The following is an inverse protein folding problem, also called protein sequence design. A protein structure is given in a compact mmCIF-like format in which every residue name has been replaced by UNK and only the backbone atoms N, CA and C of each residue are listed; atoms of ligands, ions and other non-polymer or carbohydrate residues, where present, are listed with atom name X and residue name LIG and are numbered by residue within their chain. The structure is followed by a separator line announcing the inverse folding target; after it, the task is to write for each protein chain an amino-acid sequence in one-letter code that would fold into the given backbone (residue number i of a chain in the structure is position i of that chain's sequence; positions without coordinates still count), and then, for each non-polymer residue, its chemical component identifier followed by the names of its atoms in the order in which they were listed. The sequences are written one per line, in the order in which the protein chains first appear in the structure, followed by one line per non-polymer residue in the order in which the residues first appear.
data_IF_439444269331
#
_entry.id   IF_439444269331
#
_cell.length_a   1.000
_cell.length_b   1.000
_cell.length_c   1.000
_cell.angle_alpha   90.00
_cell.angle_beta   90.00
_cell.angle_gamma   90.00
#
_symmetry.space_group_name_H-M   'P 1'
#
loop_
_entity.id
_entity.type
_entity.pdbx_description
1 polymer ?
#
# COMPACT_ATOMS: atom_id res chain seq x y z
N UNK A 1 -3.47 5.66 -11.55
CA UNK A 1 -1.94 5.27 -11.35
C UNK A 1 -1.84 3.43 -11.20
N UNK A 2 -1.22 2.95 -11.93
CA UNK A 2 -0.94 1.20 -12.21
C UNK A 2 0.20 1.07 -10.96
N UNK A 3 -0.59 0.23 -10.19
CA UNK A 3 0.21 0.21 -9.13
C UNK A 3 1.33 -0.88 -9.13
N UNK A 4 1.47 -1.46 -10.42
CA UNK A 4 3.13 -1.84 -10.59
C UNK A 4 4.04 -0.33 -10.94
N UNK A 5 3.30 0.23 -11.84
CA UNK A 5 3.78 1.29 -12.02
C UNK A 5 4.84 2.15 -10.57
N UNK A 6 3.84 1.99 -9.50
CA UNK A 6 4.78 2.33 -8.22
C UNK A 6 5.36 1.10 -7.64
N UNK A 7 5.06 0.06 -7.65
CA UNK A 7 5.86 -0.87 -7.13
C UNK A 7 7.86 -1.12 -7.43
N UNK A 8 7.51 -0.54 -8.66
CA UNK A 8 9.04 -0.38 -9.65
C UNK A 8 9.36 0.69 -8.68
N UNK A 9 9.33 1.68 -8.06
CA UNK A 9 10.05 2.30 -7.23
C UNK A 9 10.85 1.93 -5.96
N UNK A 10 9.97 0.20 -5.32
CA UNK A 10 11.02 0.02 -4.27
C UNK A 10 12.00 -1.05 -4.92
N UNK A 11 13.08 -0.35 -4.11
CA UNK A 11 14.23 -0.88 -4.29
C UNK A 11 14.89 -1.74 -3.16
N UNK A 12 13.91 -1.51 -2.11
CA UNK A 12 14.39 -2.46 -0.72
C UNK A 12 12.84 -2.16 0.12
N UNK A 13 12.86 -3.49 1.22
CA UNK A 13 11.59 -4.04 1.81
C UNK A 13 11.45 -2.36 2.62
N UNK A 14 12.33 -1.81 2.86
CA UNK A 14 11.78 -0.31 3.59
C UNK A 14 10.80 0.69 3.08
N UNK A 15 11.38 0.98 1.37
CA UNK A 15 11.15 1.91 0.67
C UNK A 15 9.74 1.25 0.27
N UNK A 16 9.34 -0.29 0.06
CA UNK A 16 8.27 -0.85 -0.29
C UNK A 16 6.89 -0.64 0.96
N UNK A 17 7.66 -0.69 2.20
CA UNK A 17 6.44 -0.16 2.94
C UNK A 17 6.01 1.29 2.66
N UNK A 18 7.21 2.28 2.98
CA UNK A 18 6.75 3.16 2.45
C UNK A 18 6.16 3.42 1.55
N UNK A 19 6.13 3.22 0.54
CA UNK A 19 5.09 3.07 -0.46
C UNK A 19 4.02 3.04 -0.77
N UNK A 20 3.90 1.57 0.09
CA UNK A 20 2.53 1.54 0.14
C UNK A 20 1.82 2.41 1.62
N UNK A 21 2.47 2.81 2.69
CA UNK A 21 1.89 3.67 3.61
C UNK A 21 1.56 5.11 3.02
N UNK A 22 2.37 6.01 1.85
CA UNK A 22 2.30 7.03 1.09
C UNK A 22 0.95 7.02 0.05
N UNK A 23 0.78 5.62 -0.58
CA UNK A 23 -0.85 5.31 -0.88
C UNK A 23 -1.69 5.45 -0.23
N UNK A 24 -1.99 4.62 0.70
CA UNK A 24 -2.77 4.64 1.57
C UNK A 24 -3.19 5.83 2.40
N UNK A 25 -2.39 6.82 3.05
CA UNK A 25 -2.87 8.17 3.02
C UNK A 25 -3.43 9.22 2.17
N UNK A 26 -3.54 8.69 0.62
CA UNK A 26 -4.10 9.30 0.28
C UNK A 26 -5.44 8.52 -0.25
N UNK A 27 -5.52 7.68 -0.13
CA UNK A 27 -6.69 6.29 -0.78
C UNK A 27 -7.93 7.11 0.23
N UNK A 28 -8.83 7.26 -0.09
CA UNK A 28 -10.15 6.93 0.34
C UNK A 28 -10.68 5.47 0.57
N UNK A 29 -10.69 5.37 1.70
CA UNK A 29 -11.37 3.74 2.03
C UNK A 29 -12.30 3.91 1.85
N UNK A 30 -13.05 4.29 1.45
CA UNK A 30 -14.73 4.41 1.20
C UNK A 30 -15.20 3.61 -0.51
N UNK A 31 -14.07 4.16 -1.21
CA UNK A 31 -13.80 4.13 -2.73
C UNK A 31 -13.49 2.31 -2.53
N UNK A 32 -14.00 1.29 -3.49
CA UNK A 32 -13.82 0.41 -3.41
C UNK A 32 -12.64 -0.15 -4.85
N UNK A 33 -12.63 1.39 -6.04
CA UNK A 33 -11.46 0.51 -6.76
C UNK A 33 -10.13 0.82 -5.78
N UNK A 34 -10.18 2.17 -4.87
CA UNK A 34 -8.82 2.45 -4.33
C UNK A 34 -7.94 1.67 -3.55
N UNK A 35 -9.28 0.58 -2.58
CA UNK A 35 -8.88 -0.76 -2.06
C UNK A 35 -8.22 -1.58 -3.00
N UNK A 36 -9.11 -1.97 -4.03
CA UNK A 36 -8.50 -3.07 -5.03
C UNK A 36 -7.11 -2.48 -5.25
N UNK A 37 -6.91 -1.48 -5.64
CA UNK A 37 -5.53 -0.75 -6.18
C UNK A 37 -4.74 -0.76 -5.10
N UNK A 38 -4.96 -0.37 -3.85
CA UNK A 38 -3.87 -0.93 -2.77
C UNK A 38 -3.68 -2.35 -2.05
N UNK A 39 -4.85 -3.34 -2.10
CA UNK A 39 -4.75 -4.35 -2.50
C UNK A 39 -3.69 -5.37 -3.46
N UNK A 40 -4.06 -4.56 -4.52
CA UNK A 40 -2.94 -5.64 -5.86
C UNK A 40 -1.71 -4.20 -5.56
N UNK A 41 -0.87 -3.17 -5.07
CA UNK A 41 -0.19 -2.08 -4.73
C UNK A 41 1.09 -3.35 -3.67
N UNK A 42 0.13 -3.50 -3.10
CA UNK A 42 0.71 -4.88 -1.84
C UNK A 42 1.34 -5.78 -2.18
N UNK A 43 0.57 -6.58 -3.02
CA UNK A 43 1.29 -7.93 -4.28
C UNK A 43 2.38 -7.34 -4.67
N UNK A 44 1.88 -6.34 -5.41
CA UNK A 44 3.46 -6.09 -6.74
C UNK A 44 4.65 -5.66 -5.44
N UNK A 45 4.73 -5.26 -4.50
CA UNK A 45 5.48 -4.93 -3.57
C UNK A 45 6.14 -6.47 -2.66
N UNK A 46 5.33 -7.53 -2.80
CA UNK A 46 5.53 -8.13 -2.39
C UNK A 46 5.31 -8.36 -0.54
N UNK A 47 4.61 -6.92 -0.34
CA UNK A 47 4.43 -7.27 1.26
C UNK A 47 3.38 -8.23 1.78
N UNK A 48 4.01 -8.88 3.23
CA UNK A 48 3.01 -9.54 3.88
C UNK A 48 1.91 -9.12 4.63
N UNK A 49 0.87 -10.27 4.53
CA UNK A 49 -0.40 -9.75 4.74
C UNK A 49 -0.79 -8.98 6.27
N UNK A 50 0.87 -9.96 7.18
CA UNK A 50 0.71 -9.16 8.58
C UNK A 50 0.88 -7.55 8.61
N UNK A 51 1.90 -7.13 7.58
CA UNK A 51 2.97 -6.12 7.84
C UNK A 51 1.65 -4.88 7.08
N UNK A 52 0.83 -5.57 6.14
CA UNK A 52 -0.31 -4.55 4.97
C UNK A 52 -1.17 -4.41 6.54
N UNK A 53 -1.55 -5.45 7.33
CA UNK A 53 -2.54 -4.85 8.50
C UNK A 53 -2.23 -4.27 9.57
N UNK A 54 -0.86 -4.38 9.87
CA UNK A 54 -0.11 -2.96 10.67
C UNK A 54 -0.28 -1.31 10.29
N UNK A 55 0.62 -1.77 8.95
CA UNK A 55 0.06 -0.13 8.26
C UNK A 55 -0.67 0.33 8.35
N UNK A 56 -2.04 -0.64 7.73
CA UNK A 56 -3.20 -0.17 7.70
C UNK A 56 -4.18 0.34 9.40
N UNK A 57 -3.52 -0.30 10.41
CA UNK A 57 -3.90 0.00 11.63
C UNK A 57 -3.03 1.28 12.18
N UNK A 58 -2.02 1.64 11.58
CA UNK A 58 -1.40 2.63 11.36
C UNK A 58 -1.96 4.08 11.38
N UNK A 59 -2.57 3.78 9.85
CA UNK A 59 -3.53 5.10 9.45
C UNK A 59 -4.94 5.60 9.88
N UNK A 60 -5.36 4.19 10.46
CA UNK A 60 -6.96 4.11 10.80
C UNK A 60 -7.09 3.96 12.40
N UNK A 61 -6.08 4.22 12.79
CA UNK A 61 -5.80 4.26 14.49
C UNK A 61 -5.78 6.09 14.92
N UNK A 62 -5.64 6.93 13.57
CA UNK A 62 -5.03 8.61 13.96
C UNK A 62 -6.47 8.54 13.62
#
# INVERSE_FOLDING_TARGET
MDPSEIARFAQNPAQASELYLASLLIADEQNFMEKAYLNELAKQLGLDDQLVAQLNLQVTGQ
#
